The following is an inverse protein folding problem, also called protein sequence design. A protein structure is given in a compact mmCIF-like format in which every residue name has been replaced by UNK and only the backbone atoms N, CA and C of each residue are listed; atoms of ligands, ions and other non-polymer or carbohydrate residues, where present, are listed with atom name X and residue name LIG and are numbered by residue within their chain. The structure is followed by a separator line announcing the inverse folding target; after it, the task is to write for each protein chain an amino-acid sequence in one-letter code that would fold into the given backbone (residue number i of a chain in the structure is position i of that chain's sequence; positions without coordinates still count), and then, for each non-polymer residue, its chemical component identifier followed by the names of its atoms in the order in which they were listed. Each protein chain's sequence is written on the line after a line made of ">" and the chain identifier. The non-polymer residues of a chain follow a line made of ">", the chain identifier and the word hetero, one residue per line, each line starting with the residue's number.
data_IF_970743869107
#
_entry.id   IF_970743869107
#
_cell.length_a   1.000
_cell.length_b   1.000
_cell.length_c   1.000
_cell.angle_alpha   90.00
_cell.angle_beta   90.00
_cell.angle_gamma   90.00
#
_symmetry.space_group_name_H-M   'P 1'
#
loop_
_entity.id
_entity.type
_entity.pdbx_description
1 polymer ?
#
# COMPACT_ATOMS: atom_id res chain seq x y z
N UNK A 1 -21.78 -18.66 -11.25
CA UNK A 1 -21.77 -18.15 -12.92
C UNK A 1 -20.95 -17.73 -13.31
N UNK A 2 -19.64 -17.20 -13.08
CA UNK A 2 -18.53 -17.29 -13.82
C UNK A 2 -17.68 -17.91 -14.22
N UNK A 3 -17.71 -19.43 -13.59
CA UNK A 3 -17.63 -20.68 -13.84
C UNK A 3 -17.95 -21.26 -15.41
N UNK A 4 -19.34 -21.36 -15.22
CA UNK A 4 -20.41 -21.64 -16.01
C UNK A 4 -20.34 -20.60 -17.68
N UNK A 5 -19.84 -19.45 -17.31
CA UNK A 5 -19.43 -18.94 -18.86
C UNK A 5 -18.22 -19.28 -19.16
N UNK A 6 -17.00 -18.93 -18.12
CA UNK A 6 -15.98 -19.58 -18.70
C UNK A 6 -16.09 -20.68 -19.39
N UNK A 7 -17.14 -22.00 -19.18
CA UNK A 7 -17.29 -23.49 -19.79
C UNK A 7 -17.70 -23.15 -20.96
N UNK A 8 -18.61 -21.69 -21.55
CA UNK A 8 -19.18 -21.78 -22.10
C UNK A 8 -18.43 -20.29 -23.25
N UNK A 9 -17.04 -20.33 -23.10
CA UNK A 9 -16.64 -19.01 -23.96
C UNK A 9 -15.58 -20.00 -24.73
N UNK A 10 -16.04 -19.48 -26.22
CA UNK A 10 -15.20 -19.70 -27.06
C UNK A 10 -13.85 -19.47 -27.35
N UNK A 11 -12.95 -20.65 -27.66
CA UNK A 11 -11.75 -19.98 -27.70
C UNK A 11 -11.31 -19.52 -28.50
N UNK A 12 -12.01 -19.12 -29.87
CA UNK A 12 -11.93 -17.81 -30.63
C UNK A 12 -12.01 -17.15 -29.60
N UNK A 13 -12.75 -16.25 -28.93
CA UNK A 13 -13.42 -14.98 -28.18
C UNK A 13 -11.90 -14.22 -27.72
N UNK A 14 -10.81 -15.11 -27.67
CA UNK A 14 -9.60 -14.37 -27.62
C UNK A 14 -8.94 -13.83 -28.52
N UNK A 15 -9.50 -13.62 -29.92
CA UNK A 15 -9.34 -13.43 -31.20
C UNK A 15 -10.27 -12.05 -31.39
N UNK A 16 -11.72 -12.74 -31.46
CA UNK A 16 -12.53 -11.42 -31.80
C UNK A 16 -13.02 -10.68 -30.56
N UNK A 17 -13.12 -11.05 -29.40
CA UNK A 17 -13.39 -9.96 -28.12
C UNK A 17 -12.38 -10.32 -27.12
N UNK A 18 -10.69 -10.18 -27.69
CA UNK A 18 -10.41 -9.95 -25.95
C UNK A 18 -10.09 -9.76 -24.95
N UNK A 19 -10.83 -7.98 -24.74
CA UNK A 19 -10.95 -7.20 -23.79
C UNK A 19 -12.11 -8.16 -23.20
N UNK A 20 -13.42 -8.87 -23.17
CA UNK A 20 -14.68 -9.42 -22.77
C UNK A 20 -13.74 -10.95 -22.06
N UNK A 21 -12.85 -11.50 -23.02
CA UNK A 21 -12.38 -13.21 -22.51
C UNK A 21 -11.50 -12.65 -21.52
N UNK A 22 -10.04 -11.76 -21.13
CA UNK A 22 -9.43 -11.22 -20.65
C UNK A 22 -10.31 -11.06 -18.93
N UNK A 23 -11.21 -9.89 -19.15
CA UNK A 23 -11.92 -9.75 -18.23
C UNK A 23 -12.54 -10.98 -17.58
N UNK A 24 -13.26 -11.37 -18.17
CA UNK A 24 -14.15 -12.71 -17.64
C UNK A 24 -13.26 -13.58 -17.02
N UNK A 25 -12.04 -14.33 -17.39
CA UNK A 25 -11.19 -15.11 -16.72
C UNK A 25 -10.47 -13.96 -15.58
N UNK A 26 -9.74 -12.56 -15.34
CA UNK A 26 -9.67 -12.29 -14.10
C UNK A 26 -10.52 -12.17 -13.62
N UNK A 27 -12.44 -11.93 -13.37
CA UNK A 27 -13.21 -11.82 -12.61
C UNK A 27 -13.56 -13.07 -12.25
N UNK A 28 -13.40 -14.50 -12.59
CA UNK A 28 -13.39 -15.43 -12.61
C UNK A 28 -12.15 -15.73 -11.60
N UNK A 29 -10.47 -15.80 -11.71
CA UNK A 29 -10.07 -15.45 -10.45
C UNK A 29 -10.18 -15.01 -9.66
N UNK A 30 -10.46 -13.60 -9.57
CA UNK A 30 -10.80 -12.86 -8.36
C UNK A 30 -11.77 -13.91 -7.53
N UNK A 31 -13.04 -13.95 -8.62
CA UNK A 31 -14.47 -14.64 -7.81
C UNK A 31 -13.68 -16.25 -7.07
N UNK A 32 -13.09 -16.58 -7.27
CA UNK A 32 -12.56 -17.82 -6.89
C UNK A 32 -11.65 -17.42 -5.68
N UNK A 33 -10.41 -16.72 -5.56
CA UNK A 33 -9.52 -16.06 -4.75
C UNK A 33 -10.45 -15.60 -3.85
N UNK A 34 -11.92 -14.45 -3.74
CA UNK A 34 -12.76 -13.94 -2.85
C UNK A 34 -13.62 -15.19 -1.66
N UNK A 35 -13.80 -16.76 -2.77
CA UNK A 35 -13.96 -17.88 -2.00
C UNK A 35 -13.20 -18.70 -1.67
N UNK A 36 -12.05 -17.93 -1.28
CA UNK A 36 -11.08 -19.09 -0.35
C UNK A 36 -10.24 -20.11 -1.56
N UNK A 37 -11.06 -20.48 -2.69
CA UNK A 37 -10.38 -21.43 -3.61
C UNK A 37 -9.14 -20.86 -4.30
N UNK A 38 -8.01 -20.78 -3.46
CA UNK A 38 -7.09 -20.14 -3.75
C UNK A 38 -6.21 -21.20 -4.96
N UNK A 39 -6.07 -21.96 -5.33
CA UNK A 39 -5.52 -23.30 -5.95
C UNK A 39 -5.76 -22.77 -7.59
N UNK A 40 -7.58 -22.96 -7.59
CA UNK A 40 -8.24 -22.12 -8.73
C UNK A 40 -8.22 -21.05 -8.96
N UNK A 41 -7.86 -19.88 -8.13
CA UNK A 41 -7.54 -18.47 -8.23
C UNK A 41 -5.98 -18.67 -9.47
N UNK A 42 -5.13 -19.47 -8.71
CA UNK A 42 -3.71 -19.27 -9.48
C UNK A 42 -3.92 -19.46 -10.61
N UNK A 43 -4.28 -20.83 -10.73
CA UNK A 43 -4.45 -21.31 -12.36
C UNK A 43 -5.45 -20.48 -13.04
N UNK A 44 -6.76 -19.93 -12.93
CA UNK A 44 -6.78 -18.73 -13.52
C UNK A 44 -6.36 -17.66 -14.06
N UNK A 45 -5.43 -17.02 -12.88
CA UNK A 45 -4.58 -15.87 -13.49
C UNK A 45 -3.69 -16.52 -13.78
N UNK A 46 -2.61 -17.30 -14.10
CA UNK A 46 -1.58 -18.02 -14.80
C UNK A 46 -2.10 -18.43 -16.66
N UNK A 47 -3.51 -18.93 -16.12
CA UNK A 47 -4.34 -18.97 -18.20
C UNK A 47 -4.58 -17.52 -18.73
N UNK A 48 -4.59 -16.67 -17.82
CA UNK A 48 -4.85 -15.14 -18.29
C UNK A 48 -4.05 -14.37 -18.48
N UNK A 49 -2.76 -14.74 -17.92
CA UNK A 49 -1.37 -14.15 -17.77
C UNK A 49 -0.64 -14.79 -18.80
N UNK A 50 -0.64 -16.10 -19.44
CA UNK A 50 -0.38 -16.65 -20.55
C UNK A 50 -0.89 -16.47 -22.06
N UNK A 51 -2.34 -15.51 -22.06
CA UNK A 51 -3.16 -14.95 -22.90
C UNK A 51 -3.15 -13.61 -23.29
N UNK A 52 -2.60 -13.11 -21.67
CA UNK A 52 -2.55 -11.26 -22.04
C UNK A 52 -1.42 -10.74 -23.09
N UNK A 53 -2.19 -9.73 -24.12
CA UNK A 53 -1.51 -9.40 -24.91
C UNK A 53 -0.51 -7.93 -24.53
N UNK A 54 -1.01 -7.19 -23.72
CA UNK A 54 -0.57 -5.58 -23.22
C UNK A 54 0.42 -5.72 -22.24
N UNK A 55 1.84 -4.90 -22.07
CA UNK A 55 2.26 -4.90 -20.50
C UNK A 55 1.24 -4.88 -19.83
N UNK A 56 0.24 -3.74 -19.67
CA UNK A 56 -1.17 -3.26 -18.52
C UNK A 56 -1.32 -4.40 -17.82
N UNK A 57 -1.84 -5.11 -19.35
CA UNK A 57 -2.58 -6.05 -18.59
C UNK A 57 -1.93 -7.33 -18.00
N UNK A 58 -0.81 -7.81 -18.09
CA UNK A 58 -0.06 -8.38 -17.08
C UNK A 58 0.29 -7.86 -16.13
N UNK A 59 0.67 -6.92 -15.72
CA UNK A 59 0.98 -6.07 -14.97
C UNK A 59 -0.27 -5.70 -13.85
N UNK A 60 -1.37 -5.68 -14.37
CA UNK A 60 -2.89 -5.69 -13.75
C UNK A 60 -2.82 -7.47 -13.40
N UNK A 61 -2.55 -8.43 -13.80
CA UNK A 61 -2.24 -10.06 -13.34
C UNK A 61 -1.65 -9.83 -12.57
N UNK A 62 -0.39 -9.75 -12.66
CA UNK A 62 0.68 -9.57 -11.37
C UNK A 62 0.29 -8.79 -9.77
N UNK A 63 -0.31 -7.49 -10.28
CA UNK A 63 -1.09 -7.16 -9.11
C UNK A 63 -2.21 -8.04 -8.24
N UNK A 64 -3.10 -8.60 -9.09
CA UNK A 64 -3.93 -9.42 -8.31
C UNK A 64 -3.14 -11.10 -7.95
N UNK A 65 -2.45 -11.67 -8.46
CA UNK A 65 -1.13 -12.58 -7.62
C UNK A 65 -1.15 -12.04 -7.05
N UNK A 66 -0.13 -11.12 -6.65
CA UNK A 66 0.51 -10.59 -5.21
C UNK A 66 -0.42 -10.37 -4.37
N UNK A 67 -1.72 -9.99 -4.56
CA UNK A 67 -2.53 -9.85 -3.64
C UNK A 67 -2.80 -11.13 -2.98
N UNK A 68 -3.15 -12.26 -3.90
CA UNK A 68 -3.11 -13.94 -4.09
C UNK A 68 -2.56 -14.16 -2.72
N UNK A 69 -1.39 -14.27 -2.90
CA UNK A 69 0.05 -14.85 -2.20
C UNK A 69 0.31 -13.62 -0.86
N UNK A 70 0.29 -12.48 -0.71
CA UNK A 70 0.01 -12.01 0.32
C UNK A 70 -1.04 -11.84 1.27
N UNK A 71 -2.51 -12.13 0.98
CA UNK A 71 -3.45 -13.06 2.29
C UNK A 71 -3.25 -13.94 2.40
N UNK A 72 -1.91 -15.11 1.88
CA UNK A 72 -1.93 -16.20 2.14
C UNK A 72 -0.66 -16.17 2.90
N UNK A 73 0.13 -14.76 3.20
CA UNK A 73 1.28 -15.02 3.77
C UNK A 73 2.61 -15.31 3.12
N UNK A 74 2.28 -15.38 1.93
CA UNK A 74 3.38 -16.33 0.65
C UNK A 74 4.16 -15.27 0.35
N UNK A 75 5.02 -14.31 1.44
CA UNK A 75 5.46 -13.22 1.13
C UNK A 75 6.53 -12.88 0.03
N UNK A 76 7.17 -14.57 -0.41
CA UNK A 76 8.15 -14.75 -0.83
C UNK A 76 7.98 -14.59 -2.50
N UNK A 77 6.18 -15.69 -2.64
CA UNK A 77 5.54 -15.34 -4.17
C UNK A 77 5.03 -14.23 -4.24
N UNK A 78 4.43 -13.45 -3.23
CA UNK A 78 3.81 -12.10 -3.58
C UNK A 78 4.90 -11.24 -4.18
N UNK A 79 6.24 -10.72 -3.61
CA UNK A 79 7.29 -10.21 -4.06
C UNK A 79 7.57 -10.75 -5.41
N UNK A 80 7.86 -11.94 -5.76
CA UNK A 80 7.92 -12.67 -7.12
C UNK A 80 7.32 -11.98 -7.98
N UNK A 81 5.62 -12.08 -8.14
CA UNK A 81 4.82 -11.41 -8.65
C UNK A 81 4.58 -10.18 -8.73
N UNK A 82 5.11 -9.25 -7.80
CA UNK A 82 5.17 -8.05 -7.61
C UNK A 82 6.20 -7.29 -8.56
N UNK A 83 7.00 -7.98 -8.27
CA UNK A 83 8.48 -7.78 -9.61
C UNK A 83 8.50 -7.62 -10.86
N UNK A 84 7.55 -8.99 -11.24
CA UNK A 84 7.36 -9.28 -12.43
C UNK A 84 6.44 -8.53 -13.09
N UNK A 85 5.50 -7.50 -12.40
CA UNK A 85 4.26 -6.59 -12.99
C UNK A 85 5.68 -5.66 -12.70
N UNK A 86 5.93 -5.02 -11.70
CA UNK A 86 7.00 -3.76 -12.09
C UNK A 86 8.45 -3.62 -13.24
N UNK A 87 9.02 -4.66 -13.75
CA UNK A 87 9.73 -4.73 -14.50
C UNK A 87 8.81 -4.77 -15.88
N UNK A 88 7.99 -4.84 -16.54
CA UNK A 88 7.26 -4.62 -17.00
C UNK A 88 6.39 -3.69 -17.51
N UNK A 89 6.23 -2.47 -16.50
CA UNK A 89 6.43 -1.10 -16.37
C UNK A 89 7.89 -0.59 -15.67
N UNK A 90 8.36 -0.80 -16.97
CA UNK A 90 10.15 -0.62 -16.44
C UNK A 90 10.73 0.00 -15.24
N UNK A 91 9.96 -0.54 -13.80
CA UNK A 91 10.67 -0.64 -12.76
C UNK A 91 10.93 -1.89 -12.12
N UNK A 92 12.85 -1.61 -11.81
CA UNK A 92 13.23 -3.25 -11.95
C UNK A 92 13.94 -2.77 -10.26
N UNK A 93 14.35 -3.98 -9.58
CA UNK A 93 14.71 -3.86 -8.25
C UNK A 93 16.34 -4.73 -8.57
N UNK A 94 17.61 -4.63 -7.88
CA UNK A 94 18.39 -5.31 -8.09
C UNK A 94 18.34 -6.39 -6.73
N UNK A 95 19.05 -7.39 -7.18
CA UNK A 95 18.77 -9.17 -6.79
C UNK A 95 18.99 -9.06 -5.20
N UNK A 96 20.44 -8.04 -5.01
CA UNK A 96 20.94 -8.35 -3.29
C UNK A 96 20.83 -7.40 -3.01
N UNK A 97 20.84 -7.25 -1.64
CA UNK A 97 20.73 -6.23 -0.57
C UNK A 97 21.44 -5.27 -0.59
N UNK A 98 23.22 -5.42 -1.04
CA UNK A 98 23.83 -4.33 -0.57
C UNK A 98 23.65 -3.16 -2.36
N UNK A 99 23.14 -4.26 -3.01
CA UNK A 99 22.86 -3.32 -4.98
C UNK A 99 21.79 -2.51 -4.53
N UNK A 100 20.90 -2.95 -3.68
CA UNK A 100 19.76 -2.12 -3.12
C UNK A 100 19.69 -0.98 -1.95
N UNK A 101 20.92 -1.28 -1.26
CA UNK A 101 21.22 0.09 -0.29
C UNK A 101 21.92 1.06 -1.66
N UNK A 102 22.67 0.66 -2.21
CA UNK A 102 23.55 1.37 -3.31
C UNK A 102 22.42 2.31 -3.84
N UNK A 103 21.32 1.61 -4.62
CA UNK A 103 20.14 1.82 -5.75
C UNK A 103 19.29 3.14 -4.39
N UNK A 104 19.08 2.78 -3.66
CA UNK A 104 18.11 3.98 -2.41
C UNK A 104 19.05 4.63 -1.97
N UNK A 105 20.38 5.40 -2.11
CA UNK A 105 20.85 5.96 -2.42
C UNK A 105 21.14 6.83 -3.32
N UNK A 106 20.85 6.34 -5.03
CA UNK A 106 20.82 7.03 -6.12
C UNK A 106 19.58 7.37 -6.09
N UNK A 107 17.74 6.59 -5.68
CA UNK A 107 16.53 7.24 -5.75
C UNK A 107 16.42 8.56 -5.11
N UNK A 108 17.04 8.53 -3.72
CA UNK A 108 17.13 9.51 -2.83
C UNK A 108 17.57 10.84 -3.07
N UNK A 109 19.16 10.79 -3.75
CA UNK A 109 19.72 11.78 -4.72
C UNK A 109 18.20 12.39 -5.68
N UNK A 110 18.00 11.27 -6.41
CA UNK A 110 17.05 12.06 -7.64
C UNK A 110 15.81 12.58 -6.71
N UNK A 111 15.16 12.05 -5.96
CA UNK A 111 13.81 12.97 -4.99
C UNK A 111 14.49 14.02 -5.01
N UNK A 112 15.78 14.47 -3.81
CA UNK A 112 15.90 15.92 -3.66
C UNK A 112 16.01 16.67 -5.21
N UNK A 113 16.68 15.98 -5.93
CA UNK A 113 16.87 16.94 -7.40
C UNK A 113 15.59 16.95 -7.99
N UNK A 114 14.15 16.42 -7.95
CA UNK A 114 13.29 16.47 -8.46
C UNK A 114 12.28 17.22 -7.77
N UNK A 115 12.33 17.66 -6.50
CA UNK A 115 11.53 18.03 -5.35
C UNK A 115 12.42 19.92 -5.37
N UNK A 116 13.67 19.88 -5.96
CA UNK A 116 14.58 21.06 -5.33
C UNK A 116 13.98 21.83 -4.43
N UNK A 117 13.78 23.25 -4.81
CA UNK A 117 13.40 24.03 -3.59
C UNK A 117 12.26 24.10 -3.66
N UNK A 118 11.11 23.46 -3.96
CA UNK A 118 9.79 23.50 -4.02
C UNK A 118 9.23 22.89 -2.32
N UNK A 119 8.21 23.87 -1.67
CA UNK A 119 7.84 23.70 -0.24
C UNK A 119 7.16 21.93 -0.31
N UNK A 120 7.45 20.88 0.48
CA UNK A 120 6.57 19.89 0.70
C UNK A 120 5.26 19.94 0.00
N UNK A 121 4.52 21.02 0.73
CA UNK A 121 3.02 21.24 1.28
C UNK A 121 3.20 21.88 0.11
N UNK A 122 3.42 22.49 -0.95
CA UNK A 122 3.09 22.52 -2.28
C UNK A 122 3.03 21.51 -3.54
N UNK A 123 3.11 20.26 -3.05
CA UNK A 123 3.17 19.44 -3.99
C UNK A 123 1.37 18.41 -4.14
N UNK A 124 0.68 19.18 -2.98
CA UNK A 124 -0.78 19.06 -3.13
C UNK A 124 -1.19 19.58 -4.63
N UNK A 125 -0.87 20.64 -4.81
CA UNK A 125 -1.37 21.14 -6.45
C UNK A 125 -0.32 20.59 -7.24
N UNK A 126 0.96 19.76 -7.29
CA UNK A 126 0.91 18.91 -8.37
C UNK A 126 0.37 18.45 -9.55
N UNK A 127 0.36 18.32 -10.95
CA UNK A 127 -0.51 18.05 -11.94
C UNK A 127 -0.50 16.63 -11.61
N UNK A 128 -2.41 15.76 -12.18
CA UNK A 128 -2.74 14.84 -11.77
C UNK A 128 -1.86 13.55 -12.90
N UNK A 129 -1.65 12.41 -12.25
CA UNK A 129 -0.67 11.58 -13.28
C UNK A 129 -1.90 11.09 -13.74
N UNK A 130 -1.76 11.44 -15.29
CA UNK A 130 -2.39 10.06 -15.96
C UNK A 130 -1.99 9.49 -16.80
N UNK A 131 -0.50 8.89 -16.91
CA UNK A 131 0.19 7.97 -17.48
C UNK A 131 -0.41 6.28 -16.83
N UNK A 132 -1.26 5.97 -17.56
CA UNK A 132 -1.83 4.34 -17.05
C UNK A 132 -0.87 3.10 -16.78
N UNK A 133 0.41 3.29 -17.53
CA UNK A 133 1.45 2.49 -16.51
C UNK A 133 2.25 2.86 -15.46
N UNK A 134 2.37 4.54 -15.34
CA UNK A 134 2.82 4.79 -14.08
C UNK A 134 1.88 4.60 -13.10
N UNK A 135 0.17 4.77 -13.36
CA UNK A 135 -0.29 4.30 -12.36
C UNK A 135 -0.48 3.17 -12.02
N UNK A 136 -0.06 2.15 -12.59
CA UNK A 136 -0.04 0.81 -12.64
C UNK A 136 1.37 0.57 -11.64
N UNK A 137 2.34 1.10 -12.02
CA UNK A 137 3.55 0.91 -11.35
C UNK A 137 3.12 1.68 -9.84
N UNK A 138 2.35 2.25 -9.30
CA UNK A 138 2.09 3.25 -8.05
C UNK A 138 1.31 2.11 -7.19
N UNK A 139 0.22 1.53 -8.00
CA UNK A 139 -0.24 0.09 -7.13
C UNK A 139 0.37 -0.87 -6.68
N UNK A 140 1.24 -0.82 -7.95
CA UNK A 140 2.41 -2.28 -7.23
C UNK A 140 2.82 -2.18 -6.21
N UNK A 141 3.85 -0.68 -6.67
CA UNK A 141 4.87 -0.46 -5.58
C UNK A 141 4.07 -0.28 -4.19
N UNK A 142 2.81 0.38 -4.11
CA UNK A 142 1.45 0.12 -2.68
C UNK A 142 1.36 -1.08 -1.92
N UNK A 143 0.92 -1.82 -2.95
CA UNK A 143 0.85 -3.30 -2.74
C UNK A 143 2.20 -4.33 -2.18
N UNK A 144 3.50 -3.99 -2.81
CA UNK A 144 4.47 -4.30 -2.36
C UNK A 144 5.00 -4.28 -1.05
N UNK A 145 4.73 -3.41 -0.49
CA UNK A 145 4.63 -2.60 0.75
C UNK A 145 4.81 -4.20 1.80
N UNK A 146 3.80 -4.59 2.15
CA UNK A 146 3.95 -5.37 3.49
C UNK A 146 4.73 -6.40 2.55
N UNK A 147 4.68 -7.24 1.93
CA UNK A 147 5.48 -8.36 1.63
C UNK A 147 7.06 -7.86 2.01
N UNK A 148 7.55 -6.79 1.01
CA UNK A 148 9.35 -5.95 1.13
C UNK A 148 9.39 -6.04 2.64
N UNK A 149 8.02 -5.25 3.49
CA UNK A 149 8.71 -4.60 4.38
C UNK A 149 9.05 -6.31 5.48
N UNK A 150 8.35 -7.61 5.16
CA UNK A 150 8.75 -8.38 6.03
C UNK A 150 9.85 -9.54 5.77
N UNK A 151 10.38 -9.25 4.05
CA UNK A 151 11.05 -9.86 3.78
C UNK A 151 12.41 -9.16 3.58
N UNK A 152 12.49 -8.19 2.84
CA UNK A 152 14.16 -7.29 2.63
C UNK A 152 13.63 -5.64 2.94
N UNK A 153 13.89 -5.27 4.52
CA UNK A 153 14.16 -4.32 4.83
C UNK A 153 14.51 -3.26 3.57
N UNK A 154 15.64 -3.21 2.91
CA UNK A 154 16.40 -2.70 1.50
C UNK A 154 15.36 -2.63 0.32
N UNK A 155 14.62 -3.57 0.31
CA UNK A 155 14.03 -3.59 -0.43
C UNK A 155 12.39 -2.79 -0.57
N UNK A 156 12.17 -3.06 0.58
CA UNK A 156 10.85 -1.66 0.83
C UNK A 156 11.70 -0.41 1.05
N UNK A 157 12.41 -0.19 1.36
CA UNK A 157 13.44 1.68 1.57
C UNK A 157 12.54 1.74 0.22
N UNK A 158 13.66 1.10 -1.17
CA UNK A 158 13.75 1.13 -2.25
C UNK A 158 12.80 1.31 -3.38
N UNK A 159 11.69 0.45 -2.65
CA UNK A 159 10.35 0.57 -3.21
C UNK A 159 9.71 2.02 -2.68
N UNK A 160 9.62 2.22 -2.02
CA UNK A 160 9.10 3.61 -1.23
C UNK A 160 9.85 4.74 -1.84
N UNK A 161 11.41 4.39 -2.06
CA UNK A 161 11.75 5.99 -2.78
C UNK A 161 10.96 5.68 -4.34
N UNK A 162 11.18 4.96 -5.22
CA UNK A 162 10.76 4.74 -6.14
C UNK A 162 9.10 5.12 -6.44
N UNK A 163 8.65 4.78 -5.38
CA UNK A 163 7.07 5.62 -5.48
C UNK A 163 6.97 6.97 -5.31
N UNK A 164 7.91 7.52 -4.39
CA UNK A 164 8.19 9.13 -4.25
C UNK A 164 8.02 9.39 -5.81
N UNK A 165 9.04 9.01 -5.78
CA UNK A 165 9.72 9.78 -7.61
C UNK A 165 9.11 9.55 -8.53
N UNK A 166 8.27 8.60 -9.09
CA UNK A 166 7.15 8.26 -9.92
C UNK A 166 6.63 9.69 -9.28
N UNK A 167 5.83 9.81 -8.61
CA UNK A 167 4.58 10.59 -7.65
C UNK A 167 5.20 12.19 -7.97
N UNK A 168 6.46 12.32 -7.72
CA UNK A 168 7.57 13.63 -8.09
C UNK A 168 7.65 14.18 -9.59
N UNK A 169 7.65 13.02 -10.35
CA UNK A 169 8.41 13.32 -11.93
C UNK A 169 6.86 13.03 -12.94
N UNK A 170 6.14 12.34 -12.32
CA UNK A 170 4.71 12.24 -13.14
C UNK A 170 2.93 12.73 -12.99
N UNK A 171 3.83 13.73 -11.58
CA UNK A 171 2.87 14.13 -10.80
C UNK A 171 1.36 13.05 -9.52
N UNK A 172 0.92 13.31 -9.37
CA UNK A 172 -0.01 13.11 -8.03
C UNK A 172 -1.28 12.19 -8.48
N UNK A 173 -1.65 11.40 -7.49
CA UNK A 173 -2.55 10.63 -7.78
C UNK A 173 -3.50 10.07 -6.22
N UNK A 174 -4.02 9.53 -6.41
CA UNK A 174 -4.67 8.84 -5.47
C UNK A 174 -3.54 7.79 -4.26
N UNK A 175 -3.20 7.16 -5.17
CA UNK A 175 -1.80 6.31 -4.62
C UNK A 175 -1.02 6.77 -4.15
N UNK A 176 -0.63 8.49 -4.40
CA UNK A 176 0.52 8.95 -3.80
C UNK A 176 0.37 9.42 -2.51
N UNK A 177 -0.31 9.65 -1.80
CA UNK A 177 -0.36 9.63 -0.84
C UNK A 177 0.28 8.65 0.41
N UNK A 178 0.03 7.53 0.28
CA UNK A 178 0.35 5.98 0.86
C UNK A 178 2.49 6.20 0.58
N UNK A 179 2.35 7.04 -0.45
CA UNK A 179 4.17 6.92 -1.17
C UNK A 179 4.61 7.84 -0.01
N UNK A 180 3.44 9.34 0.08
CA UNK A 180 4.89 10.57 0.80
C UNK A 180 4.33 10.32 2.13
N UNK A 181 3.49 9.24 2.95
CA UNK A 181 2.96 8.88 4.23
C UNK A 181 4.44 7.99 4.58
N UNK A 182 4.59 6.62 4.07
CA UNK A 182 5.20 6.05 4.23
C UNK A 182 6.75 6.61 4.34
N UNK A 183 7.37 7.24 3.09
CA UNK A 183 7.95 8.12 2.56
C UNK A 183 8.98 9.21 4.26
N UNK A 184 7.20 9.45 4.72
CA UNK A 184 7.25 10.54 6.00
C UNK A 184 7.87 9.64 7.17
N UNK A 185 7.40 8.54 7.32
CA UNK A 185 7.44 7.97 8.25
C UNK A 185 9.11 6.97 8.34
N UNK A 186 9.42 7.00 6.98
CA UNK A 186 10.74 6.36 7.03
C UNK A 186 12.11 7.91 7.50
N UNK A 187 11.61 8.76 6.98
CA UNK A 187 12.52 9.90 6.95
C UNK A 187 12.46 10.11 8.57
N UNK A 188 11.35 10.47 9.22
CA UNK A 188 11.20 10.45 10.89
C UNK A 188 12.08 9.40 11.93
N UNK A 189 11.63 7.99 11.34
CA UNK A 189 12.01 7.05 12.57
C UNK A 189 13.09 5.83 11.99
N UNK A 190 13.64 6.62 10.78
CA UNK A 190 14.67 5.85 10.49
C UNK A 190 15.91 6.86 10.23
N UNK A 191 15.63 7.78 9.61
CA UNK A 191 16.66 8.81 8.83
C UNK A 191 16.99 9.86 10.08
N UNK A 192 15.96 10.43 11.19
CA UNK A 192 16.04 11.00 12.02
C UNK A 192 15.91 12.33 11.37
N UNK A 193 15.39 12.35 10.55
CA UNK A 193 14.73 13.94 9.58
C UNK A 193 13.45 14.18 9.75
N UNK A 194 13.21 14.40 11.25
CA UNK A 194 11.95 14.28 11.21
C UNK A 194 10.75 15.54 10.90
N UNK A 195 11.49 16.62 10.94
CA UNK A 195 10.54 17.81 10.47
C UNK A 195 10.09 17.56 8.48
N UNK A 196 10.76 17.04 8.18
CA UNK A 196 11.17 16.97 6.38
C UNK A 196 9.70 15.41 6.81
N UNK A 197 9.96 14.22 7.73
CA UNK A 197 9.31 13.20 7.39
C UNK A 197 7.51 13.81 7.90
N UNK A 198 7.75 14.73 8.84
CA UNK A 198 6.08 15.72 9.19
C UNK A 198 5.60 16.20 8.51
N UNK A 199 6.65 17.06 7.80
CA UNK A 199 6.21 17.47 5.91
C UNK A 199 5.14 16.61 5.29
N UNK A 200 6.03 15.71 4.72
CA UNK A 200 5.54 14.52 3.89
C UNK A 200 4.42 13.68 4.31
N UNK A 201 4.45 13.28 5.55
CA UNK A 201 3.23 13.13 6.20
C UNK A 201 1.63 13.58 6.21
N UNK A 202 2.20 15.05 6.96
CA UNK A 202 1.16 16.23 6.25
C UNK A 202 0.48 16.64 4.81
N UNK A 203 1.75 16.41 4.13
CA UNK A 203 0.98 16.45 2.77
C UNK A 203 0.64 15.83 1.98
N UNK A 204 0.78 13.93 2.41
CA UNK A 204 -0.30 12.72 2.30
C UNK A 204 -1.68 12.91 2.94
N UNK A 205 -1.60 13.34 4.13
CA UNK A 205 -3.14 13.61 4.51
C UNK A 205 -4.01 14.39 3.95
N UNK A 206 -3.27 15.65 3.46
CA UNK A 206 -3.65 16.71 2.55
C UNK A 206 -4.36 15.98 1.31
N UNK A 207 -3.58 15.18 1.00
CA UNK A 207 -3.64 14.46 -1.10
C UNK A 207 -5.12 13.51 -0.78
N UNK A 208 -4.98 12.71 0.68
CA UNK A 208 -6.09 11.80 0.91
C UNK A 208 -7.00 12.57 0.91
N UNK A 209 -7.46 13.76 1.71
CA UNK A 209 -8.62 14.90 1.44
C UNK A 209 -9.21 15.52 0.27
N UNK A 210 -8.34 15.33 -0.78
CA UNK A 210 -8.28 16.13 -1.57
C UNK A 210 -9.16 15.03 -2.42
N UNK A 211 -8.38 14.12 -2.75
CA UNK A 211 -8.90 12.87 -3.77
C UNK A 211 -9.50 12.19 -2.90
N UNK A 212 -10.65 12.02 -1.75
CA UNK A 212 -11.67 11.36 -1.02
C UNK A 212 -11.58 10.08 -0.79
N UNK A 213 -10.10 9.65 -1.30
CA UNK A 213 -9.83 8.20 -1.41
C UNK A 213 -10.07 7.55 0.25
N UNK A 214 -11.07 6.77 0.91
CA UNK A 214 -11.16 6.50 2.06
C UNK A 214 -10.31 5.01 2.52
N UNK A 215 -10.20 4.07 1.32
CA UNK A 215 -9.92 2.85 1.65
C UNK A 215 -8.51 2.82 2.44
N UNK A 216 -7.67 3.84 2.38
CA UNK A 216 -6.25 3.73 3.31
C UNK A 216 -6.02 4.73 3.86
N UNK A 217 -7.18 5.73 4.46
CA UNK A 217 -7.59 7.02 5.27
C UNK A 217 -7.31 6.00 6.99
N UNK A 218 -7.67 4.82 6.91
CA UNK A 218 -7.44 4.19 8.33
C UNK A 218 -5.57 4.20 8.34
N UNK A 219 -4.85 3.56 7.57
CA UNK A 219 -3.68 3.25 7.23
C UNK A 219 -2.97 4.41 7.53
N UNK A 220 -3.22 5.94 6.74
CA UNK A 220 -2.76 7.05 6.97
C UNK A 220 -2.62 7.77 8.10
N UNK A 221 -3.56 8.14 9.19
CA UNK A 221 -4.01 8.22 10.29
C UNK A 221 -2.89 7.70 10.79
N UNK A 222 -3.23 6.42 11.12
CA UNK A 222 -2.39 5.28 11.84
C UNK A 222 -0.87 5.41 12.02
N UNK A 223 -0.30 5.58 10.92
CA UNK A 223 0.89 6.14 10.10
C UNK A 223 1.14 7.31 10.76
N UNK A 224 0.81 7.81 10.50
CA UNK A 224 1.17 9.76 11.17
C UNK A 224 0.78 9.73 12.08
N UNK A 225 0.08 9.34 13.53
CA UNK A 225 0.07 8.85 14.73
C UNK A 225 1.35 8.44 15.14
N UNK A 226 1.68 7.61 14.50
CA UNK A 226 2.83 6.80 14.71
C UNK A 226 4.23 7.16 15.09
N UNK A 227 4.09 8.77 14.14
CA UNK A 227 5.55 9.24 14.06
C UNK A 227 5.36 10.92 14.50
N UNK A 228 3.92 11.61 14.65
CA UNK A 228 4.10 12.55 14.36
C UNK A 228 4.45 13.55 15.81
N UNK A 229 4.56 12.40 16.70
CA UNK A 229 5.14 13.18 18.24
C UNK A 229 6.60 13.47 18.25
N UNK A 230 7.53 13.23 17.08
CA UNK A 230 8.44 13.45 16.59
C UNK A 230 8.30 15.45 16.98
N UNK A 231 7.50 15.75 16.33
CA UNK A 231 6.88 17.45 15.64
C UNK A 231 5.70 17.90 16.32
N UNK A 232 5.13 17.41 17.48
CA UNK A 232 4.34 17.55 17.77
C UNK A 232 4.57 16.86 19.51
N UNK A 233 3.23 17.84 20.28
CA UNK A 233 3.14 16.76 21.72
C UNK A 233 2.84 15.23 21.72
N UNK A 234 3.39 14.36 22.24
CA UNK A 234 2.50 13.22 22.55
C UNK A 234 1.38 12.89 22.27
N UNK A 235 0.92 13.45 23.27
CA UNK A 235 -0.87 13.52 23.50
C UNK A 235 -1.49 13.75 21.52
N UNK A 236 -1.02 14.58 21.33
CA UNK A 236 -1.47 14.55 19.76
C UNK A 236 -2.29 13.19 18.85
N UNK A 237 -0.69 12.79 18.93
CA UNK A 237 -1.16 11.24 18.29
C UNK A 237 -2.85 10.96 18.56
N UNK A 238 -2.96 10.69 19.43
CA UNK A 238 -4.51 10.29 19.63
C UNK A 238 -5.03 10.84 18.94
N UNK A 239 -5.48 11.42 18.65
CA UNK A 239 -6.34 12.24 17.45
C UNK A 239 -6.04 11.73 15.88
N UNK A 240 -4.97 11.38 16.23
CA UNK A 240 -5.07 10.55 14.81
C UNK A 240 -5.21 9.17 14.78
N UNK A 241 -5.29 8.58 15.97
CA UNK A 241 -5.60 7.23 16.22
C UNK A 241 -6.97 7.19 16.18
N UNK A 242 -7.48 7.63 17.09
CA UNK A 242 -9.22 8.22 17.02
C UNK A 242 -9.62 8.51 15.30
N UNK A 243 -9.24 9.30 13.96
CA UNK A 243 -9.04 9.87 12.80
C UNK A 243 -9.17 8.12 12.24
N UNK A 244 -7.85 7.67 12.77
CA UNK A 244 -7.84 6.08 12.42
C UNK A 244 -8.67 5.18 12.64
N UNK A 245 -9.06 5.11 13.54
CA UNK A 245 -10.28 4.17 14.20
C UNK A 245 -11.43 4.40 13.69
N UNK A 246 -12.15 5.81 13.16
CA UNK A 246 -13.44 5.42 12.96
C UNK A 246 -13.03 5.52 11.15
N UNK A 247 -12.55 5.63 10.49
CA UNK A 247 -12.15 5.48 9.35
C UNK A 247 -11.67 3.88 9.03
N UNK A 248 -11.21 3.15 10.21
CA UNK A 248 -10.95 1.39 10.11
C UNK A 248 -12.69 1.01 10.14
N UNK A 249 -13.37 1.62 10.95
CA UNK A 249 -15.02 0.75 11.52
C UNK A 249 -15.06 1.17 9.84
N UNK A 250 -15.26 2.59 9.19
CA UNK A 250 -16.48 2.67 8.04
C UNK A 250 -15.62 1.89 6.10
N UNK A 251 -14.02 1.64 6.93
CA UNK A 251 -13.82 0.81 5.50
C UNK A 251 -13.68 -0.61 5.64
N UNK A 252 -13.97 -0.90 6.84
CA UNK A 252 -13.37 -2.05 7.31
C UNK A 252 -11.93 -2.79 7.25
N UNK A 253 -10.96 -1.70 7.48
CA UNK A 253 -9.59 -1.68 7.13
C UNK A 253 -9.56 -2.49 8.80
N UNK A 254 -9.85 -3.85 9.18
CA UNK A 254 -9.62 -4.25 10.81
C UNK A 254 -8.19 -4.45 10.77
N UNK A 255 -6.68 -4.38 9.98
CA UNK A 255 -5.86 -4.68 9.93
C UNK A 255 -4.99 -3.25 10.95
N UNK A 256 -5.13 -2.42 10.17
CA UNK A 256 -4.79 -1.47 11.06
C UNK A 256 -5.44 -0.73 11.77
N UNK A 257 -6.81 -0.69 11.76
CA UNK A 257 -7.79 -0.88 13.40
C UNK A 257 -6.98 -1.46 14.29
N UNK A 258 -6.70 -2.53 14.36
CA UNK A 258 -6.31 -3.55 15.21
C UNK A 258 -4.50 -3.14 15.86
N UNK A 259 -3.97 -2.31 14.92
CA UNK A 259 -2.86 -1.67 14.91
C UNK A 259 -3.11 -0.30 15.72
N UNK A 260 -3.86 0.71 15.54
CA UNK A 260 -4.76 1.49 15.98
C UNK A 260 -4.93 1.63 17.65
N UNK A 261 -5.83 0.42 18.06
CA UNK A 261 -5.84 -0.05 19.33
C UNK A 261 -5.05 0.23 20.05
N UNK A 262 -3.72 -1.31 19.59
CA UNK A 262 -2.37 -1.46 20.31
C UNK A 262 -1.50 0.23 20.27
N UNK A 263 -1.31 0.87 19.77
CA UNK A 263 -0.78 1.94 19.55
C UNK A 263 -1.53 2.96 20.61
N UNK A 264 -2.72 3.47 20.72
CA UNK A 264 -3.63 4.36 21.55
C UNK A 264 -3.26 3.94 22.88
N UNK A 265 -3.62 2.57 23.31
CA UNK A 265 -2.94 2.20 24.51
C UNK A 265 -1.49 2.51 24.76
N UNK A 266 -0.80 2.35 24.03
CA UNK A 266 0.80 2.25 24.00
C UNK A 266 1.35 3.83 24.43
N UNK A 267 0.66 4.83 23.37
CA UNK A 267 0.59 6.45 23.87
C UNK A 267 0.24 6.69 24.97
N UNK A 268 -1.20 6.64 25.47
CA UNK A 268 -1.88 6.74 26.77
C UNK A 268 -0.81 6.17 28.04
N UNK A 269 -0.22 4.99 28.10
CA UNK A 269 0.49 4.26 28.70
C UNK A 269 1.96 5.57 29.37
N UNK A 270 2.87 5.88 27.69
CA UNK A 270 3.96 6.41 27.97
C UNK A 270 3.43 8.25 28.63
N UNK A 271 2.22 8.50 28.52
CA UNK A 271 1.93 9.84 28.81
C UNK A 271 1.55 9.61 30.37
N UNK A 272 1.47 8.33 31.30
CA UNK A 272 1.55 8.61 32.71
C UNK A 272 0.18 8.19 32.69
N UNK A 273 -1.21 8.20 32.17
CA UNK A 273 -2.43 7.77 32.43
C UNK A 273 -2.68 7.27 33.57
N UNK A 274 -3.81 6.95 34.11
CA UNK A 274 -4.12 6.26 35.25
C UNK A 274 -4.41 5.16 34.88
N UNK A 275 -3.85 3.82 35.08
CA UNK A 275 -3.64 2.94 35.01
C UNK A 275 -4.58 1.57 35.09
N UNK A 276 -5.82 2.06 35.92
CA UNK A 276 -7.23 1.78 35.66
C UNK A 276 -8.24 1.95 34.58
N UNK A 277 -7.99 3.37 34.04
CA UNK A 277 -8.38 3.93 32.98
C UNK A 277 -7.49 3.37 31.80
N UNK A 278 -6.40 2.92 31.61
CA UNK A 278 -5.79 2.90 30.17
C UNK A 278 -6.25 1.19 30.06
N UNK A 279 -5.89 0.12 31.67
CA UNK A 279 -6.65 -0.94 31.70
C UNK A 279 -8.18 -1.24 31.28
N UNK A 280 -9.54 -0.28 31.48
CA UNK A 280 -10.54 -0.36 31.17
C UNK A 280 -11.02 -0.03 29.46
N UNK A 281 -10.06 1.21 28.75
CA UNK A 281 -9.87 0.96 27.69
C UNK A 281 -9.34 -0.07 26.81
N UNK A 282 -8.12 -0.48 27.03
CA UNK A 282 -7.86 -1.88 26.31
C UNK A 282 -8.29 -2.98 26.80
N UNK A 283 -9.47 -3.38 27.76
CA UNK A 283 -10.30 -4.35 27.72
C UNK A 283 -11.66 -3.63 26.62
N UNK A 284 -11.91 -2.64 26.68
CA UNK A 284 -12.99 -1.96 25.20
C UNK A 284 -12.97 -2.75 24.18
N UNK A 285 -11.03 -1.84 23.80
CA UNK A 285 -10.96 -2.40 22.48
C UNK A 285 -10.66 -4.14 22.33
N UNK A 286 -10.25 -4.98 23.16
CA UNK A 286 -9.65 -6.45 23.30
C UNK A 286 -11.22 -6.96 22.64
N UNK A 287 -13.12 -6.23 23.56
CA UNK A 287 -13.52 -7.47 23.08
C UNK A 287 -14.39 -6.57 21.67
N UNK A 288 -13.96 -5.65 21.07
CA UNK A 288 -14.10 -5.07 19.78
C UNK A 288 -13.44 -5.85 18.87
N UNK A 289 -12.25 -6.03 18.93
CA UNK A 289 -10.98 -6.99 18.61
C UNK A 289 -11.64 -8.08 18.21
N UNK A 290 -11.99 -9.05 19.16
CA UNK A 290 -12.79 -9.69 19.29
C UNK A 290 -13.75 -10.57 18.87
N UNK A 291 -14.72 -9.52 18.72
CA UNK A 291 -15.92 -9.40 18.10
C UNK A 291 -15.78 -9.00 15.93
N UNK A 292 -14.51 -8.55 16.07
CA UNK A 292 -14.56 -8.67 14.49
C UNK A 292 -13.34 -9.80 13.58
N UNK A 293 -13.52 -10.56 15.06
CA UNK A 293 -12.00 -11.73 14.39
C UNK A 293 -11.14 -11.22 14.20
N UNK A 294 -10.21 -10.15 14.29
CA UNK A 294 -8.74 -9.73 13.89
C UNK A 294 -7.92 -10.36 14.86
N UNK A 295 -7.51 -11.25 14.07
CA UNK A 295 -5.93 -11.54 15.23
C UNK A 295 -5.19 -11.01 14.60
N UNK A 296 -4.16 -10.35 15.24
CA UNK A 296 -3.21 -9.21 15.31
C UNK A 296 -1.57 -10.83 15.22
#
# INVERSE_FOLDING_TARGET
>A
YLQAALAQLPESCWQTDYPFALQLHVAAAESAYLSAQHEQAEALFDAALGRARTDLDKAHIHTLLMNLYGTQGKFVEALRAGRAGLALLGVTFPDSDDERKVAIGHEMALMQQQLGDRPIAALVDAPLLTDPAQKAALRLLADLFVPAYFISPPLFLLAVAKQVNISLRYGTSELSDQGYMTHGYVLAAVFGQHQQGYGFGKLALALNQRFGYTDVACKLYFLFGVFNHFCEPLPSALRYFQASYEAGLRSGDFLYLSYTANHSITVRLGMGEDLGAVREQASRLLQLMQQIKSSL
#
